data_IF_827309892251
#
_entry.id   IF_827309892251
#
_cell.length_a   1.000
_cell.length_b   1.000
_cell.length_c   1.000
_cell.angle_alpha   90.00
_cell.angle_beta   90.00
_cell.angle_gamma   90.00
#
_symmetry.space_group_name_H-M   'P 1'
#
loop_
_entity.id
_entity.type
_entity.pdbx_description
1 polymer ?
#
# COMPACT_ATOMS: atom_id res chain seq x y z
N UNK A 1 -10.52 17.05 -13.13
CA UNK A 1 -11.35 15.78 -13.07
C UNK A 1 -10.52 14.92 -12.04
N UNK A 2 -10.99 14.45 -10.77
CA UNK A 2 -9.95 13.79 -9.55
C UNK A 2 -9.20 12.69 -10.07
N UNK A 3 -7.86 12.64 -9.68
CA UNK A 3 -7.22 11.40 -9.69
C UNK A 3 -7.87 10.40 -9.21
N UNK A 4 -8.25 10.66 -7.37
CA UNK A 4 -8.89 9.60 -6.91
C UNK A 4 -10.26 10.34 -6.27
N UNK A 5 -11.21 9.46 -6.47
CA UNK A 5 -12.51 9.91 -5.73
C UNK A 5 -13.13 9.03 -5.10
N UNK A 6 -14.05 9.03 -4.24
CA UNK A 6 -14.23 8.67 -3.31
C UNK A 6 -15.62 8.64 -2.93
N UNK A 7 -16.59 8.29 -3.23
CA UNK A 7 -18.27 8.29 -2.97
C UNK A 7 -19.26 7.48 -2.09
N UNK A 8 -19.69 8.00 -1.25
CA UNK A 8 -20.15 6.92 0.14
C UNK A 8 -19.91 6.38 0.30
N UNK A 9 -18.48 5.60 0.67
CA UNK A 9 -17.52 4.69 1.19
C UNK A 9 -18.05 4.13 2.17
N UNK A 10 -18.26 3.10 2.60
CA UNK A 10 -18.74 2.89 4.04
C UNK A 10 -17.60 1.15 3.97
N UNK A 11 -17.70 0.77 5.11
CA UNK A 11 -16.61 -0.14 5.29
C UNK A 11 -16.79 -0.87 6.74
N UNK A 12 -17.32 -1.84 6.81
CA UNK A 12 -17.91 -2.67 8.33
C UNK A 12 -17.12 -4.10 8.01
N UNK A 13 -16.51 -4.12 9.31
CA UNK A 13 -16.12 -6.06 9.69
C UNK A 13 -17.22 -6.09 10.87
N UNK A 14 -17.71 -7.79 10.58
CA UNK A 14 -18.34 -8.60 11.27
C UNK A 14 -17.20 -9.19 12.47
N UNK A 15 -17.28 -9.10 13.39
CA UNK A 15 -16.31 -10.10 14.79
C UNK A 15 -17.69 -10.68 15.15
N UNK A 16 -18.26 -11.92 14.91
CA UNK A 16 -18.73 -12.62 15.61
C UNK A 16 -20.45 -12.58 15.36
N UNK A 17 -21.45 -11.45 16.37
CA UNK A 17 -22.51 -11.08 16.47
C UNK A 17 -21.73 -9.09 16.68
N UNK A 18 -20.95 -8.71 16.53
CA UNK A 18 -21.10 -7.11 16.45
C UNK A 18 -20.25 -7.05 15.15
N UNK A 19 -20.99 -5.59 14.55
CA UNK A 19 -20.86 -5.11 13.19
C UNK A 19 -19.84 -3.99 13.71
N UNK A 20 -18.75 -3.76 13.66
CA UNK A 20 -18.06 -2.57 13.72
C UNK A 20 -18.08 -1.76 12.32
N UNK A 21 -18.15 -0.47 12.17
CA UNK A 21 -18.57 0.34 11.10
C UNK A 21 -16.79 1.07 11.00
N UNK A 22 -15.90 0.41 10.10
CA UNK A 22 -14.46 1.04 10.34
C UNK A 22 -14.55 2.33 9.21
N UNK A 23 -15.19 2.42 8.33
CA UNK A 23 -15.35 3.81 7.73
C UNK A 23 -17.04 3.99 7.04
N UNK A 24 -17.49 4.97 7.80
CA UNK A 24 -18.87 5.59 8.17
C UNK A 24 -19.10 6.59 6.81
N UNK A 25 -19.08 6.36 5.91
CA UNK A 25 -19.77 7.36 4.80
C UNK A 25 -18.56 8.55 4.10
N UNK A 26 -17.74 8.06 4.09
CA UNK A 26 -16.71 8.55 3.71
C UNK A 26 -16.71 9.45 2.04
N UNK A 27 -17.15 10.68 2.06
CA UNK A 27 -16.56 11.41 0.50
C UNK A 27 -15.30 12.44 0.32
N UNK A 28 -14.52 12.11 -0.77
CA UNK A 28 -13.59 13.17 -0.70
C UNK A 28 -12.98 12.97 -2.22
N UNK A 29 -12.01 13.95 -2.84
CA UNK A 29 -11.50 13.42 -4.12
C UNK A 29 -10.06 13.84 -3.48
N UNK A 30 -9.14 13.79 -4.69
CA UNK A 30 -7.36 13.92 -4.34
C UNK A 30 -7.17 14.14 -6.03
N UNK A 31 -6.78 14.84 -6.18
CA UNK A 31 -6.05 15.34 -7.68
C UNK A 31 -4.66 14.73 -8.05
N UNK A 32 -4.56 14.85 -9.31
CA UNK A 32 -3.42 13.87 -9.78
C UNK A 32 -1.62 14.82 -9.32
N UNK A 33 -0.87 14.18 -8.65
CA UNK A 33 0.21 14.72 -8.46
C UNK A 33 0.45 15.73 -6.58
N UNK A 34 -1.32 15.36 -5.87
CA UNK A 34 -1.36 16.29 -4.63
C UNK A 34 -0.52 15.21 -3.51
N UNK A 35 -0.37 15.91 -2.40
CA UNK A 35 0.51 14.94 -1.18
C UNK A 35 -0.99 15.21 -0.17
N UNK A 36 -1.38 14.42 0.08
CA UNK A 36 -2.41 13.99 0.91
C UNK A 36 -2.10 13.11 2.43
N UNK A 37 -2.49 14.01 3.65
CA UNK A 37 -2.31 13.15 4.68
C UNK A 37 -4.02 13.18 5.47
N UNK A 38 -3.88 11.98 5.65
CA UNK A 38 -4.85 11.50 6.61
C UNK A 38 -4.52 11.20 7.73
N UNK A 39 -5.61 12.43 8.77
CA UNK A 39 -5.07 12.32 10.11
C UNK A 39 -6.99 12.05 11.06
N UNK A 40 -6.38 11.38 12.21
CA UNK A 40 -7.40 11.26 13.05
C UNK A 40 -6.59 10.15 14.11
N UNK A 41 -8.05 10.33 15.41
CA UNK A 41 -7.17 9.15 16.59
C UNK A 41 -7.05 7.93 15.90
N UNK A 42 -6.41 7.27 16.90
CA UNK A 42 -6.29 5.43 16.75
C UNK A 42 -8.14 5.11 16.69
N UNK A 43 -7.85 3.98 15.90
CA UNK A 43 -9.00 3.46 15.96
C UNK A 43 -10.28 4.00 14.60
N UNK A 44 -9.81 5.38 13.99
CA UNK A 44 -10.65 5.93 13.24
C UNK A 44 -10.54 5.24 12.16
N UNK A 45 -10.36 4.54 11.57
CA UNK A 45 -10.38 4.15 10.08
C UNK A 45 -9.42 4.44 9.39
N UNK A 46 -8.51 4.92 9.30
CA UNK A 46 -6.93 5.58 8.60
C UNK A 46 -7.03 4.72 7.97
N UNK A 47 -6.29 3.36 8.39
CA UNK A 47 -5.70 2.29 7.92
C UNK A 47 -6.33 1.42 7.08
N UNK A 48 -7.91 1.48 7.01
CA UNK A 48 -8.70 0.63 6.48
C UNK A 48 -8.73 1.53 5.19
N UNK A 49 -9.07 3.34 5.31
CA UNK A 49 -9.31 3.79 3.92
C UNK A 49 -8.21 3.00 3.08
N UNK A 50 -7.18 3.46 3.69
CA UNK A 50 -5.45 3.00 2.97
C UNK A 50 -5.35 1.67 2.25
N UNK A 51 -6.06 0.70 2.94
CA UNK A 51 -5.97 -0.43 2.31
C UNK A 51 -7.28 -0.78 1.27
N UNK A 52 -8.71 -0.50 1.59
CA UNK A 52 -9.08 -0.09 0.53
C UNK A 52 -8.76 0.36 -0.60
N UNK A 53 -8.08 1.44 -0.39
CA UNK A 53 -7.04 2.49 -1.34
C UNK A 53 -6.23 1.60 -2.61
N UNK A 54 -5.87 1.28 -1.94
CA UNK A 54 -4.67 0.06 -2.35
C UNK A 54 -5.04 -1.06 -2.70
N UNK A 55 -6.29 -1.72 -2.77
CA UNK A 55 -6.84 -3.01 -3.07
C UNK A 55 -6.71 -3.80 -2.25
N UNK A 56 -6.10 -4.10 -1.23
CA UNK A 56 -5.70 -4.95 -0.10
C UNK A 56 -7.54 -5.40 0.56
N UNK A 57 -8.49 -4.65 0.41
CA UNK A 57 -9.65 -4.63 0.99
C UNK A 57 -10.64 -4.47 0.07
N UNK A 58 -11.90 -4.45 -0.09
CA UNK A 58 -13.09 -3.65 -0.12
C UNK A 58 -14.07 -3.08 0.42
N UNK A 59 -14.53 -1.59 -0.26
CA UNK A 59 -15.96 -1.07 0.47
C UNK A 59 -17.16 -2.62 0.31
N UNK A 60 -18.14 -2.19 1.37
CA UNK A 60 -19.22 -2.67 1.09
C UNK A 60 -20.22 -2.06 0.55
N UNK A 61 -20.22 -0.36 0.63
CA UNK A 61 -20.62 0.62 -0.01
C UNK A 61 -20.45 1.57 -0.92
N UNK A 62 -20.20 2.22 -1.36
CA UNK A 62 -20.03 3.38 -1.95
C UNK A 62 -19.09 3.26 -3.70
N UNK A 63 -18.39 4.12 -4.23
CA UNK A 63 -18.01 3.82 -5.76
C UNK A 63 -16.49 4.45 -4.94
N UNK A 64 -15.53 3.94 -5.90
CA UNK A 64 -14.07 4.22 -5.62
C UNK A 64 -13.25 4.29 -7.17
N UNK A 65 -13.21 5.62 -7.38
CA UNK A 65 -12.75 5.84 -8.74
C UNK A 65 -11.12 6.06 -8.57
N UNK A 66 -9.76 5.40 -9.47
CA UNK A 66 -8.82 5.64 -9.16
C UNK A 66 -7.90 5.53 -10.83
N UNK A 67 -7.81 6.88 -11.17
CA UNK A 67 -7.32 6.87 -12.46
C UNK A 67 -8.44 6.98 -13.58
N UNK A 68 -9.67 6.87 -13.28
CA UNK A 68 -10.95 6.26 -14.19
C UNK A 68 -11.39 5.19 -14.04
N UNK A 69 -10.68 4.57 -13.14
CA UNK A 69 -11.28 2.89 -13.04
C UNK A 69 -11.45 2.76 -12.36
N UNK A 70 -13.16 2.06 -11.81
CA UNK A 70 -13.68 1.70 -10.73
C UNK A 70 -13.71 0.39 -9.79
N UNK A 71 -12.62 0.56 -9.14
CA UNK A 71 -11.95 -0.22 -8.26
C UNK A 71 -13.00 -0.92 -6.57
N UNK A 72 -13.83 0.02 -7.11
CA UNK A 72 -14.94 -0.79 -5.71
C UNK A 72 -15.46 -1.84 -6.26
N UNK A 73 -15.99 -1.97 -8.03
CA UNK A 73 -16.78 -3.09 -8.25
C UNK A 73 -15.54 -4.50 -8.85
N UNK A 74 -14.19 -4.11 -8.62
CA UNK A 74 -13.18 -5.17 -9.28
C UNK A 74 -13.34 -6.13 -7.86
N UNK A 75 -13.23 -7.79 -8.89
CA UNK A 75 -13.06 -8.93 -8.37
C UNK A 75 -11.56 -9.05 -7.76
N UNK A 76 -11.06 -10.00 -7.19
CA UNK A 76 -9.89 -10.28 -6.34
C UNK A 76 -8.80 -10.44 -7.65
N UNK A 77 -8.93 -11.00 -8.53
CA UNK A 77 -7.99 -11.14 -9.51
C UNK A 77 -7.13 -9.49 -10.21
N UNK A 78 -8.90 -8.91 -10.40
CA UNK A 78 -8.29 -7.34 -10.75
C UNK A 78 -8.10 -6.80 -9.58
N UNK A 79 -7.92 -6.67 -8.79
CA UNK A 79 -7.42 -6.36 -7.68
C UNK A 79 -5.93 -6.59 -7.79
N UNK A 80 -5.81 -7.79 -7.49
CA UNK A 80 -3.99 -8.41 -7.63
C UNK A 80 -3.39 -7.07 -8.78
N UNK A 81 -4.70 -7.20 -9.99
CA UNK A 81 -3.61 -6.43 -11.11
C UNK A 81 -3.46 -4.71 -10.71
N UNK A 82 -4.21 -4.74 -10.04
CA UNK A 82 -4.18 -3.08 -10.04
C UNK A 82 -3.17 -3.04 -8.78
N UNK A 83 -2.83 -3.40 -7.77
CA UNK A 83 -1.97 -3.38 -6.71
C UNK A 83 -0.65 -3.75 -7.72
N UNK A 84 -0.58 -4.69 -8.52
CA UNK A 84 1.12 -5.29 -8.92
C UNK A 84 1.33 -3.90 -10.07
N UNK A 85 0.41 -3.34 -10.67
CA UNK A 85 0.83 -2.15 -11.70
C UNK A 85 0.58 -0.79 -11.25
N UNK A 86 -0.57 0.00 -10.68
CA UNK A 86 -0.91 1.17 -10.15
C UNK A 86 -0.78 1.52 -9.26
N UNK A 87 0.05 0.41 -7.91
CA UNK A 87 0.08 1.27 -6.57
C UNK A 87 1.04 1.18 -6.10
N UNK A 88 1.87 1.86 -5.24
CA UNK A 88 3.04 0.78 -4.44
C UNK A 88 2.65 0.98 -2.69
N UNK A 89 3.06 0.49 -2.10
CA UNK A 89 2.37 0.32 -0.72
C UNK A 89 3.69 -0.07 0.34
N UNK A 90 3.80 1.03 1.29
CA UNK A 90 4.52 1.33 1.96
C UNK A 90 4.20 0.77 3.34
N UNK A 91 4.53 -0.13 4.14
CA UNK A 91 3.67 -0.80 5.16
C UNK A 91 4.25 -0.46 6.90
N UNK A 92 3.47 -0.06 7.72
CA UNK A 92 4.30 0.56 9.10
C UNK A 92 4.85 -0.24 9.79
N UNK A 93 5.41 -1.67 9.27
CA UNK A 93 5.66 -2.93 9.94
C UNK A 93 7.08 -3.15 8.90
N UNK A 94 7.30 -2.17 7.97
CA UNK A 94 8.70 -3.03 6.69
C UNK A 94 8.19 -3.95 6.13
N UNK A 95 7.84 -5.21 6.66
CA UNK A 95 7.38 -6.25 5.52
C UNK A 95 8.55 -7.26 5.03
N UNK A 96 9.62 -7.04 5.47
CA UNK A 96 10.68 -7.48 5.18
C UNK A 96 10.71 -9.37 5.19
N UNK A 97 11.09 -9.69 4.43
CA UNK A 97 11.41 -10.82 4.78
C UNK A 97 12.58 -11.26 5.26
N UNK A 98 12.85 -11.99 6.72
CA UNK A 98 13.85 -12.20 7.42
C UNK A 98 14.67 -12.91 7.15
N UNK A 99 14.67 -13.59 6.14
CA UNK A 99 15.27 -14.80 5.93
C UNK A 99 16.37 -14.50 3.95
N UNK A 100 15.95 -13.20 4.22
CA UNK A 100 16.47 -12.85 2.58
C UNK A 100 17.30 -11.78 3.31
N UNK A 101 18.53 -11.74 2.79
CA UNK A 101 19.47 -9.94 2.41
C UNK A 101 18.40 -8.43 1.70
N UNK A 102 19.01 -7.82 2.22
CA UNK A 102 18.48 -6.78 1.79
C UNK A 102 18.08 -6.49 0.19
N UNK A 103 19.39 -7.25 -0.67
CA UNK A 103 19.23 -7.33 -2.33
C UNK A 103 18.21 -7.97 -2.36
N UNK A 104 17.91 -9.32 -1.69
CA UNK A 104 17.13 -10.35 -2.15
C UNK A 104 15.65 -10.10 -2.31
N UNK A 105 15.20 -9.44 -1.15
CA UNK A 105 14.23 -8.68 -0.29
C UNK A 105 13.52 -7.45 -1.56
N UNK A 106 14.37 -6.79 -2.47
CA UNK A 106 14.19 -5.33 -3.69
C UNK A 106 13.85 -6.74 -4.99
N UNK A 107 14.95 -7.80 -4.82
CA UNK A 107 15.28 -8.90 -5.96
C UNK A 107 13.52 -9.36 -5.84
N UNK A 108 13.24 -9.71 -5.24
CA UNK A 108 11.66 -10.60 -5.29
C UNK A 108 11.00 -9.38 -5.37
N UNK A 109 10.55 -8.16 -4.90
CA UNK A 109 9.89 -7.77 -5.66
C UNK A 109 10.02 -6.62 -6.90
N UNK A 110 11.03 -6.62 -7.22
CA UNK A 110 11.04 -6.29 -8.77
C UNK A 110 10.62 -7.48 -9.46
N UNK A 111 10.75 -8.89 -9.16
CA UNK A 111 10.08 -9.86 -10.38
C UNK A 111 8.94 -9.54 -10.54
N UNK A 112 8.02 -8.70 -9.75
CA UNK A 112 6.27 -8.87 -9.91
C UNK A 112 6.30 -6.96 -10.94
N UNK A 113 7.30 -6.28 -11.23
CA UNK A 113 7.04 -5.14 -12.02
C UNK A 113 7.78 -5.90 -13.46
N UNK A 114 7.02 -4.53 -14.13
CA UNK A 114 7.18 -4.92 -15.98
C UNK A 114 8.32 -4.21 -16.33
N UNK A 115 9.17 -3.36 -15.38
CA UNK A 115 10.27 -2.86 -16.02
C UNK A 115 11.28 -2.53 -14.84
N UNK A 116 11.62 -3.54 -13.82
CA UNK A 116 12.50 -3.00 -12.74
C UNK A 116 13.71 -2.54 -12.99
N UNK A 117 13.91 -1.30 -11.89
CA UNK A 117 15.49 -1.32 -12.04
C UNK A 117 16.08 -2.18 -11.05
N UNK A 118 17.45 -2.37 -11.86
CA UNK A 118 18.61 -2.70 -11.26
C UNK A 118 18.42 -2.93 -9.22
N UNK A 119 18.40 -3.84 -8.55
CA UNK A 119 18.09 -3.71 -7.31
C UNK A 119 19.02 -3.35 -6.56
N UNK A 120 20.69 -3.41 -6.97
CA UNK A 120 21.66 -2.91 -6.46
C UNK A 120 22.07 -1.47 -6.46
N UNK A 121 21.68 -0.97 -7.69
CA UNK A 121 21.59 0.40 -8.24
C UNK A 121 20.62 0.98 -7.26
N UNK A 122 19.14 0.88 -6.94
CA UNK A 122 17.99 1.11 -6.12
C UNK A 122 18.91 1.42 -4.64
N UNK A 123 19.28 0.03 -3.66
CA UNK A 123 19.83 0.03 -3.14
C UNK A 123 21.17 1.48 -2.49
N UNK A 124 21.97 1.18 -3.52
CA UNK A 124 23.00 2.04 -3.25
C UNK A 124 22.45 3.88 -3.05
N UNK A 125 21.50 3.79 -4.66
CA UNK A 125 20.80 5.58 -4.47
C UNK A 125 19.92 5.67 -3.24
N UNK A 126 19.49 4.53 -2.26
CA UNK A 126 19.33 5.22 -0.89
C UNK A 126 20.32 4.96 0.06
N UNK A 127 21.61 5.02 -0.20
CA UNK A 127 22.51 4.61 0.72
C UNK A 127 22.73 3.36 1.71
N UNK A 128 22.71 2.18 0.92
CA UNK A 128 22.53 0.68 1.48
C UNK A 128 23.73 -0.23 0.21
N UNK A 129 24.48 0.59 -0.42
CA UNK A 129 25.36 -0.29 -0.75
C UNK A 129 26.11 -0.78 0.21
N UNK A 130 26.71 -0.90 0.88
CA UNK A 130 27.66 -1.51 2.01
C UNK A 130 26.26 -2.30 2.86
N UNK A 131 25.74 -2.28 2.36
CA UNK A 131 23.95 -3.44 3.28
C UNK A 131 23.68 -4.21 2.19
N UNK A 132 23.78 -4.34 1.07
CA UNK A 132 23.35 -5.73 0.32
C UNK A 132 23.07 -6.76 0.73
N UNK A 133 24.11 -7.28 1.47
CA UNK A 133 24.32 -9.13 2.00
C UNK A 133 23.89 -8.94 3.41
N UNK A 134 23.71 -7.66 3.69
CA UNK A 134 22.81 -7.96 5.48
C UNK A 134 21.37 -8.49 5.55
N UNK A 135 20.76 -9.13 6.47
CA UNK A 135 19.54 -9.28 6.70
C UNK A 135 18.85 -8.57 7.25
N UNK A 136 17.64 -8.46 7.50
CA UNK A 136 16.73 -7.53 7.88
C UNK A 136 17.32 -7.34 9.41
N UNK A 137 17.64 -8.23 10.20
CA UNK A 137 17.77 -8.35 11.67
C UNK A 137 19.41 -7.61 11.76
N UNK A 138 19.93 -7.23 10.47
CA UNK A 138 21.35 -6.55 10.86
C UNK A 138 21.43 -5.22 10.67
N UNK A 139 19.92 -5.03 9.84
CA UNK A 139 20.22 -3.47 9.65
C UNK A 139 19.27 -2.85 11.14
N UNK A 140 19.04 -1.38 10.98
CA UNK A 140 18.68 -0.40 12.14
C UNK A 140 17.38 -0.55 11.04
N UNK A 141 16.39 0.01 12.23
CA UNK A 141 14.92 0.55 11.76
C UNK A 141 14.85 1.30 10.47
N UNK A 142 15.70 2.54 10.13
CA UNK A 142 16.02 3.12 8.98
C UNK A 142 16.44 2.56 8.01
N UNK A 143 17.36 1.94 8.08
CA UNK A 143 17.56 1.17 7.08
C UNK A 143 16.98 -0.08 6.44
N UNK A 144 16.37 -0.38 7.26
CA UNK A 144 14.97 -1.78 7.08
C UNK A 144 13.89 -0.71 6.04
N UNK A 145 13.39 0.53 6.36
CA UNK A 145 12.65 1.29 6.16
C UNK A 145 12.98 1.60 4.70
N UNK A 146 14.13 1.72 4.64
CA UNK A 146 14.24 2.40 3.16
C UNK A 146 14.61 1.17 2.11
N UNK A 147 14.57 -0.14 2.54
CA UNK A 147 14.92 -1.82 1.95
C UNK A 147 13.26 -1.35 1.62
N UNK A 148 12.44 -1.57 2.22
CA UNK A 148 10.84 -1.52 2.46
C UNK A 148 10.17 -0.47 1.36
N UNK A 149 10.51 0.33 0.75
CA UNK A 149 10.48 1.39 0.12
C UNK A 149 10.82 1.41 -1.48
#
# INVERSE_FOLDING_TARGET
>A
MAYISLEHVVKRYKMGEVTITAVDDITFDIDKGEFVIIVGPSGAGKTTVLNILGGMDACDEGTILVDGKEISKCNSRQLTTYRRYDIGFVFQFYNLIQNLTALENVELAAQICKNPLPAEEVLRHVGLGERLNNFPAQLSGGEQQRVAI
#
